data_IF_873720198446
#
_entry.id   IF_873720198446
#
_cell.length_a   1.000
_cell.length_b   1.000
_cell.length_c   1.000
_cell.angle_alpha   90.00
_cell.angle_beta   90.00
_cell.angle_gamma   90.00
#
_symmetry.space_group_name_H-M   'P 1'
#
loop_
_entity.id
_entity.type
_entity.pdbx_description
1 polymer ?
#
# COMPACT_ATOMS: atom_id res chain seq x y z
N UNK A 1 -3.77 14.17 6.44
CA UNK A 1 -4.79 13.85 5.44
C UNK A 1 -5.81 13.39 6.85
N UNK A 2 -7.54 13.58 6.97
CA UNK A 2 -7.90 13.32 7.54
C UNK A 2 -8.58 11.99 7.10
N UNK A 3 -8.38 11.06 7.97
CA UNK A 3 -8.65 9.62 8.03
C UNK A 3 -10.25 9.38 8.24
N UNK A 4 -10.67 10.08 8.75
CA UNK A 4 -12.40 9.86 9.39
C UNK A 4 -12.96 9.41 8.29
N UNK A 5 -13.20 8.24 7.69
CA UNK A 5 -14.51 7.59 6.70
C UNK A 5 -13.41 6.62 6.00
N UNK A 6 -12.39 6.17 6.13
CA UNK A 6 -11.93 4.72 5.23
C UNK A 6 -12.77 3.45 6.06
N UNK A 7 -13.29 2.96 4.47
CA UNK A 7 -14.35 1.76 4.81
C UNK A 7 -13.69 0.35 4.14
N UNK A 8 -12.60 -0.33 3.56
CA UNK A 8 -12.12 -1.51 3.41
C UNK A 8 -10.98 -0.88 2.47
N UNK A 9 -9.92 -1.40 2.27
CA UNK A 9 -9.06 -1.59 1.03
C UNK A 9 -8.99 -3.04 0.15
N UNK A 10 -9.15 -3.48 -0.78
CA UNK A 10 -8.78 -4.50 -1.80
C UNK A 10 -7.40 -4.62 -2.04
N UNK A 11 -6.83 -5.77 -2.07
CA UNK A 11 -5.50 -5.66 -1.66
C UNK A 11 -5.08 -7.06 -2.89
N UNK A 12 -4.38 -6.87 -4.25
CA UNK A 12 -4.02 -7.42 -5.02
C UNK A 12 -2.23 -7.58 -4.59
N UNK A 13 -2.22 -9.12 -5.02
CA UNK A 13 -0.80 -9.50 -4.66
C UNK A 13 -0.66 -11.04 -5.32
N UNK A 14 0.49 -11.53 -6.05
CA UNK A 14 0.46 -12.94 -6.05
C UNK A 14 -0.42 -13.35 -7.73
N UNK A 15 -1.32 -12.76 -7.66
CA UNK A 15 -2.80 -13.25 -8.79
C UNK A 15 -3.61 -13.55 -7.36
N UNK A 16 -3.60 -13.08 -6.26
CA UNK A 16 -4.92 -12.95 -5.22
C UNK A 16 -5.37 -11.49 -5.28
N UNK A 17 -6.56 -11.78 -5.01
CA UNK A 17 -7.29 -10.36 -4.19
C UNK A 17 -7.94 -11.13 -3.27
N UNK A 18 -7.71 -10.07 -2.11
CA UNK A 18 -8.15 -10.11 -0.54
C UNK A 18 -8.68 -8.42 0.05
N UNK A 19 -10.21 -8.64 0.39
CA UNK A 19 -10.40 -7.34 0.97
C UNK A 19 -9.82 -7.11 2.99
N UNK A 20 -10.01 -6.15 2.50
CA UNK A 20 -9.55 -6.12 4.58
C UNK A 20 -10.58 -4.55 5.16
N UNK A 21 -11.26 -5.02 5.69
CA UNK A 21 -12.10 -4.35 6.28
C UNK A 21 -11.87 -3.44 7.03
N UNK A 22 -11.94 -1.96 7.55
CA UNK A 22 -11.40 -1.30 7.96
C UNK A 22 -12.64 -0.79 9.15
N UNK A 23 -13.93 -1.05 9.26
CA UNK A 23 -15.11 -1.28 10.48
C UNK A 23 -13.91 -2.39 11.65
N UNK A 24 -13.44 -2.90 11.65
CA UNK A 24 -12.89 -3.11 12.86
C UNK A 24 -11.61 -2.22 13.03
N UNK A 25 -12.23 -1.79 14.04
CA UNK A 25 -10.60 -0.65 14.38
C UNK A 25 -9.32 -0.63 14.16
N UNK A 26 -9.21 -2.25 15.10
CA UNK A 26 -7.97 -2.56 15.04
C UNK A 26 -7.22 -2.27 13.82
N UNK A 27 -7.59 -3.24 12.64
CA UNK A 27 -6.91 -3.46 11.24
C UNK A 27 -6.96 -2.19 10.37
N UNK A 28 -8.02 -1.38 10.31
CA UNK A 28 -7.76 0.06 9.90
C UNK A 28 -7.06 0.80 10.43
N UNK A 29 -6.28 0.73 11.89
CA UNK A 29 -5.09 1.58 12.99
C UNK A 29 -3.76 0.70 12.35
N UNK A 30 -3.60 -0.45 12.18
CA UNK A 30 -2.35 -0.99 12.37
C UNK A 30 -2.24 -1.10 10.86
N UNK A 31 -3.23 -0.96 9.78
CA UNK A 31 -2.71 -0.24 8.24
C UNK A 31 -1.80 0.83 7.80
N UNK A 32 -2.76 1.79 8.48
CA UNK A 32 -2.34 3.12 8.99
C UNK A 32 -0.53 3.68 9.48
N UNK A 33 -1.10 2.49 10.76
CA UNK A 33 0.26 2.13 11.42
C UNK A 33 1.59 1.97 10.36
N UNK A 34 1.01 0.97 10.04
CA UNK A 34 2.22 0.53 9.17
C UNK A 34 2.65 1.52 7.63
N UNK A 35 1.65 1.90 6.93
CA UNK A 35 2.15 2.64 6.09
C UNK A 35 2.68 4.05 6.53
N UNK A 36 2.54 5.08 7.22
CA UNK A 36 2.95 5.53 8.23
C UNK A 36 4.49 5.61 8.58
N UNK A 37 5.03 4.46 8.60
CA UNK A 37 6.37 4.03 9.30
C UNK A 37 7.15 3.55 8.04
N UNK A 38 6.55 3.29 6.76
CA UNK A 38 7.25 2.94 6.22
C UNK A 38 8.09 4.14 5.43
N UNK A 39 9.92 4.17 5.57
CA UNK A 39 10.14 4.66 5.33
C UNK A 39 10.66 4.91 3.88
N UNK A 40 10.32 5.97 3.12
CA UNK A 40 10.89 6.36 1.46
C UNK A 40 12.38 7.22 1.64
N UNK A 41 12.81 6.20 0.74
CA UNK A 41 14.36 6.57 0.95
C UNK A 41 14.26 7.34 -0.76
N UNK A 42 15.79 7.94 -1.35
CA UNK A 42 14.81 8.78 -2.42
C UNK A 42 15.72 7.64 -3.77
N UNK A 43 15.08 8.32 -4.70
CA UNK A 43 15.40 7.42 -5.92
C UNK A 43 16.40 7.91 -6.43
N UNK A 44 17.16 6.56 -7.01
CA UNK A 44 18.68 7.15 -7.21
C UNK A 44 18.77 6.05 -9.06
N UNK A 45 17.74 5.59 -9.32
CA UNK A 45 17.44 4.84 -10.48
C UNK A 45 16.64 5.51 -11.41
N UNK A 46 16.83 4.02 -12.79
CA UNK A 46 15.18 4.76 -13.28
C UNK A 46 14.31 3.74 -12.51
N UNK A 47 12.90 4.69 -12.50
CA UNK A 47 12.26 3.73 -12.18
C UNK A 47 11.71 2.03 -13.08
N UNK A 48 11.10 1.01 -12.02
CA UNK A 48 10.84 -0.16 -12.45
C UNK A 48 9.51 0.21 -13.60
N UNK A 49 10.24 -0.37 -14.78
CA UNK A 49 9.08 -0.75 -15.87
C UNK A 49 8.49 -2.21 -16.16
N UNK A 50 6.95 -2.00 -15.80
CA UNK A 50 5.93 -3.27 -15.81
C UNK A 50 5.20 -2.92 -15.33
N UNK A 51 4.19 -3.95 -14.56
CA UNK A 51 2.98 -4.32 -13.68
C UNK A 51 3.41 -3.91 -12.47
N UNK A 52 2.75 -2.99 -11.16
CA UNK A 52 2.37 -3.28 -9.65
C UNK A 52 2.40 -5.33 -9.24
N UNK A 53 3.42 -5.14 -8.73
CA UNK A 53 3.42 -6.56 -7.88
C UNK A 53 2.39 -6.84 -7.08
N UNK A 54 2.35 -5.56 -6.24
CA UNK A 54 1.22 -5.27 -5.23
C UNK A 54 0.47 -4.19 -5.16
N UNK A 55 -0.53 -4.60 -5.18
CA UNK A 55 -1.85 -2.66 -5.62
C UNK A 55 -2.58 -3.13 -4.62
N UNK A 56 -2.96 -2.08 -3.61
CA UNK A 56 -3.77 -1.70 -2.70
C UNK A 56 -4.65 -0.30 -2.57
N UNK A 57 -6.05 -0.87 -3.44
CA UNK A 57 -6.92 0.23 -3.75
C UNK A 57 -7.72 0.13 -2.08
N UNK A 58 -7.43 1.87 -1.60
CA UNK A 58 -8.44 2.10 -0.57
C UNK A 58 -10.17 2.86 -0.76
N UNK A 59 -10.64 2.38 -0.06
CA UNK A 59 -11.77 3.18 -0.42
C UNK A 59 -12.53 3.49 0.64
N UNK A 60 -13.00 4.96 0.75
CA UNK A 60 -13.55 5.68 1.63
C UNK A 60 -15.16 5.37 1.65
N UNK A 61 -15.65 6.13 2.82
CA UNK A 61 -17.09 6.60 2.47
C UNK A 61 -17.67 7.53 1.42
N UNK A 62 -16.98 8.52 1.15
CA UNK A 62 -16.99 8.80 -0.19
C UNK A 62 -16.82 7.78 -1.41
N UNK A 63 -17.89 7.56 -2.32
CA UNK A 63 -17.43 6.25 -3.18
C UNK A 63 -16.80 6.65 -4.10
N UNK A 64 -16.42 8.17 -4.61
CA UNK A 64 -15.74 8.61 -5.46
C UNK A 64 -14.63 8.62 -5.45
N UNK A 65 -14.12 8.57 -3.79
CA UNK A 65 -12.86 9.10 -3.30
C UNK A 65 -12.24 7.37 -2.99
N UNK A 66 -11.26 7.37 -4.00
CA UNK A 66 -10.04 5.78 -3.57
C UNK A 66 -8.62 6.45 -4.02
N UNK A 67 -7.91 5.30 -2.48
CA UNK A 67 -6.74 5.53 -2.94
C UNK A 67 -5.98 4.83 -3.28
N UNK A 68 -4.98 4.46 -4.17
CA UNK A 68 -4.55 3.10 -5.19
C UNK A 68 -2.85 3.36 -4.79
N UNK A 69 -1.71 2.59 -3.93
CA UNK A 69 -0.93 2.00 -3.57
C UNK A 69 -0.59 1.13 -4.59
N UNK A 70 0.29 1.60 -5.46
CA UNK A 70 0.86 0.16 -6.28
C UNK A 70 2.56 0.17 -5.88
N UNK A 71 3.30 -1.28 -5.27
CA UNK A 71 4.34 -1.43 -5.32
C UNK A 71 4.73 -2.47 -6.40
N UNK A 72 5.70 -2.05 -6.98
CA UNK A 72 6.86 -2.34 -7.74
C UNK A 72 7.97 -2.89 -7.57
N UNK A 73 8.87 -3.94 -7.48
CA UNK A 73 9.33 -4.63 -7.31
C UNK A 73 10.73 -3.39 -7.70
N UNK A 74 11.59 -2.54 -7.33
CA UNK A 74 12.87 -1.93 -7.42
C UNK A 74 13.80 -3.01 -7.50
N UNK A 75 14.51 -3.30 -6.59
CA UNK A 75 15.67 -4.01 -7.08
C UNK A 75 15.30 -5.41 -5.37
N UNK A 76 16.77 -6.04 -5.03
CA UNK A 76 16.18 -7.42 -3.93
C UNK A 76 15.51 -6.67 -2.69
N UNK A 77 15.77 -5.20 -2.09
CA UNK A 77 15.61 -4.75 -0.85
C UNK A 77 14.93 -3.89 -0.79
N UNK A 78 14.42 -2.71 -2.07
CA UNK A 78 13.12 -2.13 -2.14
C UNK A 78 12.28 -2.52 -3.08
N UNK A 79 10.97 -1.57 -2.61
CA UNK A 79 9.52 -1.56 -3.84
C UNK A 79 9.77 -0.15 -3.97
N UNK A 80 9.76 0.37 -5.24
CA UNK A 80 8.96 1.73 -5.79
C UNK A 80 7.21 1.20 -5.70
N UNK A 81 6.90 2.44 -5.06
CA UNK A 81 5.56 2.21 -4.28
C UNK A 81 5.12 4.27 -4.98
N UNK A 82 3.90 3.68 -5.73
CA UNK A 82 3.53 5.06 -6.11
C UNK A 82 2.06 5.44 -5.43
N UNK A 83 1.79 6.58 -4.27
CA UNK A 83 1.02 7.03 -3.97
C UNK A 83 0.59 8.65 -4.61
N UNK A 84 -0.30 8.73 -5.62
CA UNK A 84 -1.11 9.28 -6.24
C UNK A 84 -0.09 9.78 -7.52
N UNK A 85 0.66 11.25 -7.03
CA UNK A 85 1.50 11.91 -8.11
C UNK A 85 3.02 11.51 -7.21
N UNK A 86 3.06 10.91 -5.98
CA UNK A 86 4.56 10.95 -6.15
C UNK A 86 4.97 9.64 -5.72
N UNK A 87 6.56 9.39 -6.11
CA UNK A 87 7.10 8.08 -5.88
C UNK A 87 7.87 8.23 -4.91
N UNK A 88 7.85 6.96 -4.24
CA UNK A 88 9.10 6.58 -3.06
C UNK A 88 9.63 5.06 -3.20
N UNK A 89 10.70 5.40 -2.84
CA UNK A 89 11.25 3.86 -2.29
C UNK A 89 10.88 3.54 -1.24
N UNK A 90 10.53 1.88 -0.50
CA UNK A 90 10.39 1.79 0.39
C UNK A 90 10.88 0.30 0.58
N UNK A 91 11.24 0.07 2.13
CA UNK A 91 11.98 -1.19 2.11
C UNK A 91 11.29 -2.32 2.33
N UNK A 92 11.43 -3.29 1.08
CA UNK A 92 10.88 -4.86 1.08
C UNK A 92 10.33 -5.59 2.15
N UNK A 93 10.92 -5.40 3.06
CA UNK A 93 10.88 -6.06 4.67
C UNK A 93 9.35 -5.21 5.28
N UNK A 94 9.19 -3.66 4.97
CA UNK A 94 7.80 -2.98 5.08
C UNK A 94 6.81 -3.36 4.50
N UNK A 95 7.14 -3.87 3.39
CA UNK A 95 5.75 -3.83 2.50
C UNK A 95 5.53 -5.95 2.88
N UNK A 96 6.36 -6.46 3.08
CA UNK A 96 6.01 -7.84 3.55
C UNK A 96 5.47 -7.79 5.08
N UNK A 97 5.56 -6.89 5.81
CA UNK A 97 5.04 -6.57 7.16
C UNK A 97 3.71 -5.77 7.03
N UNK A 98 3.83 -5.55 5.93
CA UNK A 98 2.11 -4.79 5.81
C UNK A 98 1.14 -5.45 4.70
N UNK A 99 1.90 -6.48 4.17
CA UNK A 99 0.83 -7.81 3.70
C UNK A 99 0.78 -8.77 4.17
N UNK A 100 1.64 -9.12 6.01
CA UNK A 100 1.13 -10.22 7.21
C UNK A 100 -0.18 -9.74 7.80
N UNK A 101 -0.04 -7.77 8.02
CA UNK A 101 -1.20 -7.19 8.82
C UNK A 101 -2.65 -7.30 8.19
N UNK A 102 -2.62 -7.48 6.63
CA UNK A 102 -3.34 -7.25 5.97
C UNK A 102 -3.99 -9.11 5.38
N UNK A 103 -3.00 -9.95 6.50
CA UNK A 103 -3.56 -11.35 6.14
C UNK A 103 -3.41 -11.55 4.65
N UNK A 104 -2.63 -11.21 3.62
CA UNK A 104 -2.49 -11.78 2.29
C UNK A 104 -1.19 -12.16 1.94
#
# INVERSE_FOLDING_TARGET
MAFDGLTYADVEFGGTSQRVDFSKEGSAWDFYYALSTMRAEQLTEAQPTGNADVTITVHTADPNETYVLSFQKYNEDFYSVRVLDSIQLVNKRDVEQLLKILEA
#
